data_IF_986876696817
#
_entry.id   IF_986876696817
#
_cell.length_a   1.000
_cell.length_b   1.000
_cell.length_c   1.000
_cell.angle_alpha   90.00
_cell.angle_beta   90.00
_cell.angle_gamma   90.00
#
_symmetry.space_group_name_H-M   'P 1'
#
loop_
_entity.id
_entity.type
_entity.pdbx_description
1 polymer ?
#
# COMPACT_ATOMS: atom_id res chain seq x y z
N UNK A 1 -63.57 -20.51 49.32
CA UNK A 1 -62.44 -19.34 48.76
C UNK A 1 -60.94 -20.06 48.54
N UNK A 2 -60.75 -19.97 47.58
CA UNK A 2 -59.49 -20.18 47.48
C UNK A 2 -59.10 -19.27 46.37
N UNK A 3 -58.47 -18.07 46.20
CA UNK A 3 -57.69 -16.84 45.29
C UNK A 3 -56.42 -17.62 44.80
N UNK A 4 -56.15 -18.02 43.49
CA UNK A 4 -54.56 -17.96 43.04
C UNK A 4 -54.30 -16.45 42.23
N UNK A 5 -53.53 -16.11 42.54
CA UNK A 5 -52.68 -14.88 41.98
C UNK A 5 -52.42 -15.24 40.55
N UNK A 6 -52.81 -14.05 40.01
CA UNK A 6 -52.53 -13.97 38.68
C UNK A 6 -51.51 -12.99 38.29
N UNK A 7 -50.45 -13.95 37.44
CA UNK A 7 -49.32 -13.39 37.14
C UNK A 7 -49.24 -11.97 36.21
N UNK A 8 -48.46 -11.21 37.44
CA UNK A 8 -47.75 -9.99 36.18
C UNK A 8 -47.22 -9.59 35.24
N UNK A 9 -47.58 -9.25 34.38
CA UNK A 9 -46.79 -9.33 32.98
C UNK A 9 -46.69 -7.61 33.14
N UNK A 10 -44.85 -7.71 33.54
CA UNK A 10 -43.84 -6.49 33.41
C UNK A 10 -44.22 -5.93 31.80
N UNK A 11 -43.50 -4.96 31.89
CA UNK A 11 -43.66 -3.99 30.46
C UNK A 11 -43.00 -4.70 29.46
N UNK A 12 -43.42 -4.53 28.93
CA UNK A 12 -42.46 -4.68 27.50
C UNK A 12 -40.63 -4.36 27.19
N UNK A 13 -39.86 -4.95 27.48
CA UNK A 13 -38.84 -4.47 27.54
C UNK A 13 -38.22 -4.15 25.90
N UNK A 14 -37.44 -2.50 25.88
CA UNK A 14 -36.69 -1.98 24.73
C UNK A 14 -37.22 -3.17 23.96
N UNK A 15 -37.21 -2.56 22.82
CA UNK A 15 -37.09 -3.17 20.95
C UNK A 15 -35.79 -3.66 21.20
N UNK A 16 -35.00 -4.95 20.64
CA UNK A 16 -33.59 -5.85 20.27
C UNK A 16 -33.48 -4.47 19.04
N UNK A 17 -32.39 -3.85 19.27
CA UNK A 17 -32.03 -3.31 17.77
C UNK A 17 -31.69 -4.19 16.22
N UNK A 18 -32.72 -3.80 15.47
CA UNK A 18 -32.27 -4.55 14.59
C UNK A 18 -31.64 -3.53 13.56
N UNK A 19 -30.46 -4.57 13.75
CA UNK A 19 -29.48 -4.76 12.96
C UNK A 19 -29.56 -5.11 11.44
N UNK A 20 -29.76 -3.47 10.82
CA UNK A 20 -30.14 -3.38 9.31
C UNK A 20 -29.54 -4.98 8.48
N UNK A 21 -30.09 -5.73 8.31
CA UNK A 21 -29.70 -6.91 7.58
C UNK A 21 -29.71 -6.51 5.88
N UNK A 22 -30.45 -5.47 5.92
CA UNK A 22 -30.02 -4.75 3.94
C UNK A 22 -28.75 -3.51 4.09
N UNK A 23 -28.17 -3.05 5.40
CA UNK A 23 -26.97 -2.84 4.79
C UNK A 23 -26.03 -3.48 4.60
N UNK A 24 -25.74 -4.97 5.19
CA UNK A 24 -24.92 -6.33 5.22
C UNK A 24 -24.84 -6.91 3.90
N UNK A 25 -26.34 -6.69 3.14
CA UNK A 25 -26.58 -7.84 1.94
C UNK A 25 -25.55 -6.41 0.50
N UNK A 26 -25.64 -5.34 0.77
CA UNK A 26 -25.10 -4.14 -0.12
C UNK A 26 -23.81 -4.04 0.11
N UNK A 27 -23.27 -4.59 0.97
CA UNK A 27 -21.34 -4.46 1.41
C UNK A 27 -21.23 -6.05 0.54
N UNK A 28 -21.62 -6.72 1.19
CA UNK A 28 -21.10 -8.01 0.77
C UNK A 28 -21.72 -8.06 -0.90
N UNK A 29 -22.31 -8.03 -1.53
CA UNK A 29 -22.71 -7.16 -3.08
C UNK A 29 -21.32 -6.79 -3.50
N UNK A 30 -21.19 -5.57 -2.97
CA UNK A 30 -20.00 -4.72 -3.38
C UNK A 30 -19.04 -5.22 -3.30
N UNK A 31 -18.69 -6.25 -1.99
CA UNK A 31 -17.18 -6.99 -2.05
C UNK A 31 -17.17 -7.73 -2.55
N UNK A 32 -17.89 -9.05 -3.31
CA UNK A 32 -18.00 -10.02 -4.85
C UNK A 32 -18.19 -8.86 -5.73
N UNK A 33 -18.43 -7.51 -5.89
CA UNK A 33 -18.43 -6.90 -7.19
C UNK A 33 -16.63 -6.76 -7.15
N UNK A 34 -16.08 -6.24 -6.35
CA UNK A 34 -14.37 -6.17 -6.19
C UNK A 34 -13.57 -7.34 -6.24
N UNK A 35 -14.34 -8.65 -5.59
CA UNK A 35 -13.55 -9.54 -6.08
C UNK A 35 -13.76 -10.43 -7.90
N UNK A 36 -15.02 -10.05 -8.12
CA UNK A 36 -15.25 -10.54 -9.66
C UNK A 36 -14.24 -9.44 -10.43
N UNK A 37 -13.95 -8.06 -10.26
CA UNK A 37 -12.79 -7.76 -10.85
C UNK A 37 -11.57 -8.05 -10.77
N UNK A 38 -10.75 -8.45 -9.42
CA UNK A 38 -9.63 -9.13 -9.62
C UNK A 38 -9.49 -10.30 -10.11
N UNK A 39 -10.65 -11.24 -10.49
CA UNK A 39 -10.75 -12.87 -10.78
C UNK A 39 -10.72 -12.34 -12.41
N UNK A 40 -11.24 -11.74 -12.94
CA UNK A 40 -11.45 -10.88 -14.30
C UNK A 40 -9.84 -11.00 -14.55
N UNK A 41 -9.21 -10.49 -13.71
CA UNK A 41 -7.77 -9.86 -13.79
C UNK A 41 -6.96 -11.26 -14.26
N UNK A 42 -7.18 -11.84 -13.55
CA UNK A 42 -6.16 -13.66 -13.55
C UNK A 42 -5.51 -14.92 -14.59
N UNK A 43 -7.07 -14.23 -15.82
CA UNK A 43 -6.52 -14.87 -17.05
C UNK A 43 -6.09 -13.84 -18.20
N UNK A 44 -6.08 -12.12 -17.75
CA UNK A 44 -5.21 -11.48 -18.48
C UNK A 44 -3.96 -11.40 -18.24
N UNK A 45 -3.47 -12.17 -19.68
CA UNK A 45 -1.91 -12.36 -19.20
C UNK A 45 -0.85 -10.94 -18.80
N UNK A 46 0.75 -11.34 -18.75
CA UNK A 46 1.30 -9.90 -18.92
C UNK A 46 1.03 -8.48 -19.71
N UNK A 47 0.60 -8.15 -19.00
CA UNK A 47 -0.45 -7.06 -19.73
C UNK A 47 -0.75 -5.67 -19.30
N UNK A 48 -0.54 -4.39 -20.01
CA UNK A 48 -0.44 -3.30 -19.69
C UNK A 48 -2.37 -3.21 -20.25
N UNK A 49 -3.12 -2.40 -18.55
CA UNK A 49 -4.62 -2.60 -19.08
C UNK A 49 -4.36 -0.52 -19.93
N UNK A 50 -5.07 -0.74 -20.91
CA UNK A 50 -5.44 0.49 -21.53
C UNK A 50 -6.49 1.42 -20.56
N UNK A 51 -6.00 2.89 -21.14
CA UNK A 51 -7.04 3.38 -20.41
C UNK A 51 -8.86 3.28 -20.61
N UNK A 52 -8.94 3.07 -22.22
CA UNK A 52 -10.15 2.20 -22.61
C UNK A 52 -10.97 1.64 -22.00
N UNK A 53 -9.75 0.06 -21.55
CA UNK A 53 -9.98 -0.75 -20.75
C UNK A 53 -10.45 -0.96 -19.57
N UNK A 54 -9.65 0.31 -19.18
CA UNK A 54 -9.87 0.09 -17.62
C UNK A 54 -11.52 1.02 -17.63
N UNK A 55 -11.69 1.85 -17.93
CA UNK A 55 -12.82 2.85 -18.21
C UNK A 55 -14.10 1.40 -18.71
N UNK A 56 -13.99 0.82 -19.63
CA UNK A 56 -14.87 -0.14 -19.82
C UNK A 56 -15.48 -1.63 -19.49
N UNK A 57 -14.26 -2.24 -19.40
CA UNK A 57 -13.90 -3.19 -18.52
C UNK A 57 -14.40 -3.40 -16.87
N UNK A 58 -13.76 -1.88 -16.30
CA UNK A 58 -13.87 -2.35 -14.74
C UNK A 58 -14.46 -0.60 -14.18
N UNK A 59 -14.88 0.20 -15.10
CA UNK A 59 -15.12 1.34 -14.90
C UNK A 59 -14.51 1.89 -13.65
N UNK A 60 -13.23 2.34 -14.67
CA UNK A 60 -12.12 3.00 -13.71
C UNK A 60 -11.78 3.88 -14.28
N UNK A 61 -11.37 5.27 -13.87
CA UNK A 61 -11.12 6.14 -14.52
C UNK A 61 -9.74 6.91 -13.58
N UNK A 62 -8.12 6.47 -13.77
CA UNK A 62 -7.51 6.87 -13.18
C UNK A 62 -7.11 8.10 -13.45
N UNK A 63 -6.69 8.76 -12.34
CA UNK A 63 -5.89 10.01 -12.09
C UNK A 63 -4.12 10.49 -11.90
N UNK A 64 -4.10 11.43 -12.13
CA UNK A 64 -2.61 12.09 -11.42
C UNK A 64 -3.02 12.30 -10.19
N UNK A 65 -1.38 11.66 -9.91
CA UNK A 65 -1.54 11.68 -8.10
C UNK A 65 -0.09 12.95 -8.10
N UNK A 66 -0.59 13.91 -7.19
CA UNK A 66 0.36 15.25 -6.37
C UNK A 66 1.29 14.70 -5.77
N UNK A 67 2.54 14.28 -6.37
CA UNK A 67 3.82 13.75 -5.27
C UNK A 67 3.99 14.03 -4.66
N UNK A 68 3.62 16.12 -4.07
CA UNK A 68 3.96 16.85 -3.58
C UNK A 68 3.21 17.17 -2.28
N UNK A 69 1.53 16.93 -2.74
CA UNK A 69 0.88 17.25 -1.72
C UNK A 69 0.06 16.24 -0.96
N UNK A 70 0.18 14.68 -2.14
CA UNK A 70 -0.63 13.57 -1.75
C UNK A 70 -2.10 14.10 -2.34
N UNK A 71 -2.25 14.59 -2.68
CA UNK A 71 -3.69 15.11 -3.39
C UNK A 71 -4.22 14.73 -4.73
N UNK A 72 -5.50 14.37 -4.95
CA UNK A 72 -5.44 13.95 -6.05
C UNK A 72 -5.72 14.95 -6.90
N UNK A 73 -5.18 15.56 -8.58
CA UNK A 73 -5.15 16.71 -9.25
C UNK A 73 -6.61 16.84 -9.40
N UNK A 74 -7.67 16.10 -9.49
CA UNK A 74 -9.17 16.48 -10.20
C UNK A 74 -9.60 15.81 -9.13
N UNK A 75 -10.53 14.87 -8.44
CA UNK A 75 -10.99 14.57 -7.12
C UNK A 75 -10.58 13.81 -6.27
N UNK A 76 -11.03 13.83 -4.96
CA UNK A 76 -11.32 12.53 -4.12
C UNK A 76 -10.27 12.85 -2.80
N UNK A 77 -10.24 12.58 -1.62
CA UNK A 77 -9.70 12.55 -0.40
C UNK A 77 -8.44 12.53 -0.73
N UNK A 78 -7.21 13.41 0.03
CA UNK A 78 -6.01 13.07 0.38
C UNK A 78 -6.45 11.71 1.59
N UNK A 79 -5.35 10.18 0.85
CA UNK A 79 -5.25 9.34 2.01
C UNK A 79 -3.79 8.97 2.76
N UNK A 80 -2.73 9.53 2.00
CA UNK A 80 -1.37 10.05 2.81
C UNK A 80 -1.15 11.37 3.07
N UNK A 81 -0.60 11.75 4.33
CA UNK A 81 -0.18 12.68 4.55
C UNK A 81 1.16 12.54 4.29
N UNK A 82 2.18 13.46 3.57
CA UNK A 82 3.69 12.92 3.03
C UNK A 82 4.33 13.72 4.41
N UNK A 83 5.42 12.91 4.81
CA UNK A 83 6.52 13.36 5.92
C UNK A 83 7.47 14.74 4.69
N UNK A 84 8.09 16.15 4.92
CA UNK A 84 8.30 16.31 4.19
C UNK A 84 9.93 16.09 4.18
N UNK A 85 10.68 16.38 2.69
CA UNK A 85 11.86 16.18 2.65
C UNK A 85 13.01 16.37 3.66
N UNK A 86 12.87 18.08 4.50
CA UNK A 86 13.63 18.09 5.07
C UNK A 86 13.52 17.35 6.66
N UNK A 87 12.41 16.95 6.68
CA UNK A 87 11.61 16.19 8.00
C UNK A 87 12.12 14.55 7.73
N UNK A 88 12.56 14.45 6.49
CA UNK A 88 12.93 12.90 6.66
C UNK A 88 14.47 13.24 6.61
N UNK A 89 14.97 14.20 5.98
CA UNK A 89 16.76 14.22 6.06
C UNK A 89 17.00 14.79 7.64
N UNK A 90 16.00 15.28 8.40
CA UNK A 90 16.28 14.94 9.76
C UNK A 90 16.42 14.02 10.85
N UNK A 91 15.45 13.28 10.28
CA UNK A 91 15.18 11.73 10.32
C UNK A 91 16.57 10.83 10.34
N UNK A 92 16.53 10.93 9.08
CA UNK A 92 18.01 10.56 8.47
C UNK A 92 19.15 10.29 9.05
N UNK A 93 19.17 11.53 9.58
CA UNK A 93 20.55 12.61 10.34
C UNK A 93 20.85 11.48 11.51
N UNK A 94 19.50 12.10 12.39
CA UNK A 94 19.21 11.52 13.79
C UNK A 94 19.38 9.90 13.66
N UNK A 95 18.86 8.52 12.94
CA UNK A 95 19.02 7.33 13.15
C UNK A 95 20.19 6.96 12.31
N UNK A 96 20.99 7.87 11.68
CA UNK A 96 21.93 6.97 10.83
C UNK A 96 21.86 5.77 10.32
N UNK A 97 21.50 5.83 8.98
CA UNK A 97 20.95 4.44 8.74
C UNK A 97 21.96 3.85 8.30
N UNK A 98 21.92 2.41 8.93
CA UNK A 98 23.17 1.64 8.68
C UNK A 98 23.89 1.40 7.45
N UNK A 99 24.84 1.55 7.36
CA UNK A 99 26.60 1.12 5.89
C UNK A 99 26.75 0.14 6.44
N UNK A 100 26.32 -1.11 5.81
CA UNK A 100 27.05 -2.30 6.23
C UNK A 100 28.49 -2.35 5.33
N UNK A 101 29.92 -2.41 5.94
CA UNK A 101 31.12 -2.74 5.36
C UNK A 101 31.03 -4.17 5.23
N UNK A 102 30.31 -5.47 5.55
CA UNK A 102 30.31 -6.25 4.72
C UNK A 102 29.88 -6.61 3.58
N UNK A 103 28.67 -5.46 3.30
CA UNK A 103 28.16 -5.75 2.09
C UNK A 103 29.18 -5.14 1.05
N UNK A 104 30.34 -5.15 0.36
CA UNK A 104 31.48 -4.46 -0.27
C UNK A 104 30.10 -4.28 -1.58
N UNK A 105 29.13 -4.48 -1.95
CA UNK A 105 28.17 -3.68 -2.89
C UNK A 105 26.89 -2.70 -2.45
N UNK A 106 26.88 -2.81 -0.85
CA UNK A 106 26.06 -1.92 -0.62
C UNK A 106 26.43 -0.08 -0.44
N UNK A 107 27.70 0.06 -1.07
CA UNK A 107 27.72 1.62 -1.57
C UNK A 107 26.98 1.81 -2.87
N UNK A 108 26.26 2.50 -2.67
CA UNK A 108 24.77 3.16 -3.09
C UNK A 108 24.61 3.05 -4.51
N UNK A 109 25.85 3.05 -5.54
CA UNK A 109 25.78 3.25 -6.35
C UNK A 109 25.63 1.72 -7.50
N UNK A 110 24.52 1.59 -8.34
CA UNK A 110 24.15 0.68 -9.13
C UNK A 110 25.51 0.32 -10.08
N UNK A 111 26.48 0.60 -9.41
CA UNK A 111 27.99 0.59 -10.13
C UNK A 111 28.14 -1.31 -10.99
N UNK A 112 27.87 -2.35 -10.17
CA UNK A 112 28.25 -3.36 -11.00
C UNK A 112 26.99 -3.65 -12.50
N UNK A 113 26.05 -2.73 -12.24
CA UNK A 113 25.18 -2.90 -13.16
C UNK A 113 25.28 -2.00 -14.66
N UNK A 114 25.89 -2.31 -15.26
CA UNK A 114 26.14 -1.20 -16.52
C UNK A 114 25.32 -0.72 -17.40
N UNK A 115 24.44 0.78 -16.79
CA UNK A 115 23.85 1.60 -17.07
C UNK A 115 23.56 1.26 -19.05
N UNK A 116 23.96 0.66 -19.47
CA UNK A 116 23.67 0.31 -21.14
C UNK A 116 24.20 -1.28 -21.33
N UNK A 117 24.69 -1.91 -20.30
CA UNK A 117 24.81 -3.07 -20.98
C UNK A 117 22.72 -3.85 -20.46
N UNK A 118 22.08 -4.96 -21.53
CA UNK A 118 20.67 -5.23 -20.69
C UNK A 118 21.19 -5.65 -19.49
N UNK A 119 20.14 -5.96 -18.82
CA UNK A 119 20.41 -5.98 -17.08
C UNK A 119 19.64 -7.41 -17.07
N UNK A 120 20.17 -8.22 -16.28
CA UNK A 120 20.40 -9.76 -16.19
C UNK A 120 19.03 -10.68 -16.05
N UNK A 121 18.66 -10.43 -17.21
CA UNK A 121 17.07 -11.27 -17.64
C UNK A 121 15.99 -10.77 -16.52
N UNK A 122 15.92 -10.99 -15.70
CA UNK A 122 15.06 -10.39 -14.43
C UNK A 122 14.91 -9.14 -13.33
N UNK A 123 14.04 -8.27 -14.34
CA UNK A 123 13.21 -7.09 -14.08
C UNK A 123 12.60 -7.32 -12.52
N UNK A 124 12.49 -8.19 -12.30
CA UNK A 124 11.25 -8.13 -10.88
C UNK A 124 12.41 -8.33 -9.83
N UNK A 125 13.65 -9.43 -10.12
CA UNK A 125 15.14 -9.16 -8.98
C UNK A 125 15.70 -7.94 -8.83
N UNK A 126 15.94 -7.31 -10.05
CA UNK A 126 16.38 -5.93 -9.89
C UNK A 126 15.66 -4.70 -8.68
N UNK A 127 14.46 -4.93 -9.05
CA UNK A 127 13.69 -4.06 -8.24
C UNK A 127 13.22 -4.16 -6.79
N UNK A 128 13.69 -5.46 -6.39
CA UNK A 128 13.67 -6.31 -5.39
C UNK A 128 14.89 -5.49 -4.49
N UNK A 129 15.76 -5.94 -5.27
CA UNK A 129 17.15 -5.08 -4.72
C UNK A 129 17.13 -3.35 -4.82
N UNK A 130 16.56 -2.88 -5.96
CA UNK A 130 16.67 -1.46 -5.54
C UNK A 130 15.62 -1.23 -4.30
N UNK A 131 14.39 -1.93 -4.04
CA UNK A 131 13.85 -1.39 -2.64
C UNK A 131 14.26 -1.78 -1.29
N UNK A 132 15.34 -3.00 -1.48
CA UNK A 132 15.89 -3.39 0.02
C UNK A 132 17.29 -2.10 -0.04
N UNK A 133 17.67 -1.60 -0.84
CA UNK A 133 18.54 -0.48 -1.04
C UNK A 133 17.51 0.87 -0.11
N UNK A 134 16.42 1.29 -0.84
CA UNK A 134 15.21 2.44 -0.85
C UNK A 134 15.33 2.12 1.14
N UNK A 135 14.81 0.85 1.04
CA UNK A 135 14.06 0.56 2.72
C UNK A 135 15.40 0.51 3.99
N UNK A 136 16.48 0.03 3.47
CA UNK A 136 17.48 0.86 4.22
C UNK A 136 17.74 1.53 4.74
N UNK A 137 16.95 2.81 4.60
CA UNK A 137 17.22 3.92 4.85
C UNK A 137 15.94 4.68 6.08
N UNK A 138 15.05 3.27 6.30
CA UNK A 138 14.27 3.51 6.95
C UNK A 138 13.81 2.79 8.02
N UNK A 139 14.07 1.17 7.94
CA UNK A 139 14.44 0.14 8.75
C UNK A 139 15.67 -0.12 9.64
N UNK A 140 16.49 0.22 8.80
CA UNK A 140 17.79 -0.35 9.82
C UNK A 140 18.26 1.12 10.38
N UNK A 141 19.43 0.89 11.53
CA UNK A 141 20.17 1.85 12.15
C UNK A 141 21.45 1.38 12.63
N UNK A 142 22.32 2.07 12.44
CA UNK A 142 23.51 2.00 12.56
C UNK A 142 24.05 1.74 14.45
N UNK A 143 22.85 2.08 14.76
CA UNK A 143 22.60 1.54 16.66
C UNK A 143 21.68 1.01 16.51
N UNK A 144 21.48 -0.06 16.65
CA UNK A 144 20.28 -1.30 17.00
C UNK A 144 19.69 -0.35 18.36
N UNK A 145 20.47 0.13 19.39
CA UNK A 145 19.56 0.87 20.50
C UNK A 145 18.38 1.76 20.61
N UNK A 146 19.06 2.50 18.99
CA UNK A 146 18.08 3.45 18.83
C UNK A 146 17.03 3.40 17.88
N UNK A 147 16.38 1.95 17.55
CA UNK A 147 15.54 1.57 16.64
C UNK A 147 15.96 2.01 15.39
N UNK A 148 14.47 1.90 14.55
CA UNK A 148 14.51 2.77 12.78
C UNK A 148 13.70 3.33 13.00
N UNK A 149 13.44 4.35 12.22
CA UNK A 149 12.38 5.60 11.58
C UNK A 149 11.14 4.55 11.64
N UNK A 150 10.88 4.25 10.83
CA UNK A 150 8.94 3.13 10.33
C UNK A 150 9.01 3.06 11.98
N UNK A 151 9.50 2.47 12.72
CA UNK A 151 8.91 1.74 13.98
C UNK A 151 8.62 3.20 15.07
N UNK A 152 10.05 3.88 14.85
CA UNK A 152 9.50 5.23 15.67
C UNK A 152 9.05 5.73 15.41
N UNK A 153 8.95 6.35 14.36
CA UNK A 153 8.43 8.18 13.81
C UNK A 153 7.14 7.70 13.12
N UNK A 154 7.04 6.33 12.53
CA UNK A 154 5.71 6.32 11.95
C UNK A 154 4.72 5.31 12.53
N UNK A 155 3.16 5.46 12.26
CA UNK A 155 1.95 4.36 12.47
C UNK A 155 2.30 2.83 11.19
N UNK A 156 3.38 2.93 10.57
CA UNK A 156 3.76 1.45 9.88
C UNK A 156 3.81 0.55 10.57
N UNK A 157 3.93 -1.09 10.45
CA UNK A 157 3.83 -2.12 10.70
C UNK A 157 4.16 -3.18 9.62
N UNK A 158 5.01 -3.90 9.63
CA UNK A 158 5.43 -5.30 8.43
C UNK A 158 4.10 -6.02 8.70
N UNK A 159 3.61 -6.55 7.63
CA UNK A 159 2.48 -7.66 8.75
C UNK A 159 2.33 -8.38 7.30
N UNK A 160 2.12 -9.93 7.70
CA UNK A 160 2.29 -11.02 6.68
C UNK A 160 1.33 -11.05 5.58
N UNK A 161 0.99 -10.90 4.75
CA UNK A 161 -0.41 -11.99 4.40
C UNK A 161 -0.02 -12.40 3.54
N UNK A 162 -0.79 -13.80 3.40
CA UNK A 162 -0.41 -14.89 2.76
C UNK A 162 -1.25 -15.52 2.22
N UNK A 163 -1.36 -14.71 0.64
CA UNK A 163 -2.25 -14.90 -0.26
C UNK A 163 -1.66 -15.05 -1.73
N UNK A 164 -1.98 -16.00 -2.10
CA UNK A 164 -1.41 -16.59 -3.88
C UNK A 164 -2.01 -15.68 -4.44
N UNK A 165 -2.48 -14.80 -4.70
CA UNK A 165 -3.06 -13.89 -5.55
C UNK A 165 -2.06 -12.58 -5.78
N UNK A 166 -0.94 -12.29 -4.62
CA UNK A 166 0.01 -11.92 -4.51
C UNK A 166 1.14 -11.81 -5.53
N UNK A 167 1.40 -12.83 -5.98
CA UNK A 167 2.42 -13.14 -6.82
C UNK A 167 2.14 -13.93 -8.24
N UNK A 168 2.53 -13.77 -9.09
CA UNK A 168 2.52 -14.54 -10.39
C UNK A 168 3.73 -15.15 -10.71
N UNK A 169 4.42 -16.29 -10.58
CA UNK A 169 5.81 -16.59 -11.37
C UNK A 169 5.35 -17.92 -12.32
N UNK A 170 5.30 -17.22 -13.71
CA UNK A 170 5.10 -18.35 -14.92
C UNK A 170 6.17 -18.10 -15.89
N UNK A 171 6.27 -18.88 -17.34
CA UNK A 171 7.77 -18.46 -17.93
C UNK A 171 7.40 -17.08 -18.86
N UNK A 172 6.51 -16.69 -18.66
CA UNK A 172 6.27 -15.08 -19.59
C UNK A 172 6.06 -14.27 -18.59
N UNK A 173 6.03 -14.32 -17.53
CA UNK A 173 5.61 -13.04 -16.35
C UNK A 173 6.01 -13.36 -14.84
N UNK A 174 6.94 -13.05 -14.27
CA UNK A 174 6.82 -12.77 -12.97
C UNK A 174 6.61 -11.53 -12.15
N UNK A 175 5.64 -11.41 -11.38
CA UNK A 175 5.37 -10.74 -10.02
C UNK A 175 5.00 -11.19 -8.58
N UNK A 176 5.46 -10.00 -8.22
CA UNK A 176 5.24 -10.36 -6.93
C UNK A 176 5.60 -9.16 -5.68
N UNK A 177 4.37 -9.31 -4.60
CA UNK A 177 4.38 -8.29 -3.56
C UNK A 177 4.85 -8.42 -2.20
N UNK A 178 5.59 -7.90 -2.20
CA UNK A 178 6.57 -7.98 -0.64
C UNK A 178 6.33 -7.06 -0.12
N UNK A 179 7.12 -6.64 1.12
CA UNK A 179 6.88 -5.68 2.41
C UNK A 179 5.74 -4.99 2.32
N UNK A 180 4.65 -6.13 2.92
CA UNK A 180 2.99 -5.34 3.46
C UNK A 180 3.50 -4.32 4.53
N UNK A 181 2.79 -3.20 4.77
CA UNK A 181 2.51 -2.66 5.87
C UNK A 181 1.44 -1.85 6.01
N UNK A 182 0.69 -2.35 7.45
CA UNK A 182 -0.61 -1.77 7.75
C UNK A 182 -0.28 -0.89 8.62
N UNK A 183 -0.93 -0.13 8.62
CA UNK A 183 -1.01 0.99 9.80
C UNK A 183 -1.48 0.68 11.09
N UNK A 184 -1.01 1.22 12.47
CA UNK A 184 -1.58 0.37 13.84
C UNK A 184 -1.65 1.32 14.53
N UNK A 185 -2.18 1.54 15.68
CA UNK A 185 -2.43 2.88 16.68
C UNK A 185 -0.97 2.98 17.49
N UNK A 186 -1.19 4.78 17.33
CA UNK A 186 0.01 5.16 17.61
C UNK A 186 0.81 4.91 19.69
N UNK A 187 -0.87 4.72 19.95
CA UNK A 187 -0.31 4.28 21.22
C UNK A 187 0.05 3.06 21.39
N UNK A 188 -0.16 2.01 20.38
CA UNK A 188 0.54 0.69 20.87
C UNK A 188 1.83 1.02 20.56
N UNK A 189 2.82 2.21 20.14
CA UNK A 189 4.31 2.13 19.81
C UNK A 189 4.93 1.84 20.80
N UNK A 190 4.81 0.72 21.40
CA UNK A 190 6.20 0.15 22.19
C UNK A 190 6.92 -0.85 21.76
N UNK A 191 8.46 -0.31 21.09
CA UNK A 191 9.59 -0.99 20.59
C UNK A 191 9.21 -2.16 20.85
N UNK A 192 9.05 -3.13 21.84
CA UNK A 192 9.31 -4.23 22.64
C UNK A 192 7.74 -5.23 22.11
N UNK A 193 6.68 -4.30 21.37
CA UNK A 193 5.87 -5.40 20.95
C UNK A 193 5.99 -6.16 20.21
N UNK A 194 5.80 -7.32 20.31
CA UNK A 194 5.80 -8.16 18.98
C UNK A 194 4.03 -8.18 17.98
N UNK A 195 3.31 -7.83 19.18
CA UNK A 195 1.79 -7.63 18.27
C UNK A 195 1.60 -6.58 18.17
N UNK A 196 1.93 -5.41 17.36
CA UNK A 196 0.98 -4.32 17.37
C UNK A 196 -0.44 -4.56 16.37
N UNK A 197 -1.96 -4.22 17.24
CA UNK A 197 -2.98 -4.53 16.40
C UNK A 197 -3.16 -3.36 15.61
N UNK A 198 -3.33 -3.82 14.34
CA UNK A 198 -3.66 -2.64 13.05
C UNK A 198 -4.85 -1.57 13.62
N UNK A 199 -4.61 -0.32 13.38
CA UNK A 199 -5.28 1.01 13.98
C UNK A 199 -7.21 1.23 12.99
N UNK A 200 -8.07 0.37 13.72
CA UNK A 200 -9.56 0.24 13.46
C UNK A 200 -9.91 1.60 12.81
N UNK A 201 -9.51 2.70 13.26
CA UNK A 201 -9.89 3.96 12.77
C UNK A 201 -9.04 4.01 10.84
N UNK A 202 -7.92 3.63 11.04
CA UNK A 202 -7.28 3.62 9.74
C UNK A 202 -7.22 2.37 8.86
N UNK A 203 -7.86 1.89 8.03
CA UNK A 203 -7.60 0.77 7.10
C UNK A 203 -6.51 0.87 5.97
N UNK A 204 -5.50 1.42 6.38
CA UNK A 204 -4.77 2.00 5.19
C UNK A 204 -3.71 0.59 5.36
N UNK A 205 -3.06 0.71 4.05
CA UNK A 205 -1.94 -0.71 3.62
C UNK A 205 -0.88 -0.07 2.84
N UNK A 206 -0.26 -0.60 3.18
CA UNK A 206 0.85 -0.63 1.93
C UNK A 206 1.68 -1.01 1.63
N UNK A 207 2.33 -1.71 0.10
CA UNK A 207 3.12 -2.36 -0.19
C UNK A 207 3.85 -2.48 -1.49
N UNK A 208 4.92 -3.25 -1.43
CA UNK A 208 5.72 -3.31 -2.04
C UNK A 208 5.45 -4.42 -3.77
N UNK A 209 5.07 -3.92 -5.28
CA UNK A 209 5.42 -4.72 -6.22
C UNK A 209 6.22 -4.52 -7.04
N UNK A 210 7.18 -5.78 -7.30
CA UNK A 210 7.55 -5.86 -8.15
C UNK A 210 7.63 -6.74 -9.22
N UNK A 211 7.25 -6.24 -10.52
CA UNK A 211 6.81 -6.78 -12.16
C UNK A 211 7.91 -6.22 -12.88
N UNK A 212 7.78 -7.47 -13.47
CA UNK A 212 8.35 -7.89 -14.50
C UNK A 212 8.50 -6.76 -16.07
N UNK A 213 7.00 -6.14 -16.22
CA UNK A 213 6.56 -5.51 -16.93
C UNK A 213 7.40 -4.03 -16.50
N UNK A 214 7.59 -2.97 -17.23
CA UNK A 214 8.07 -2.16 -16.87
C UNK A 214 7.10 -0.82 -16.68
N UNK A 215 7.03 0.02 -15.71
CA UNK A 215 6.65 1.01 -15.29
C UNK A 215 6.26 1.99 -16.43
N UNK A 216 5.11 2.17 -16.51
CA UNK A 216 4.50 3.54 -17.46
C UNK A 216 4.95 4.75 -17.18
N UNK A 217 4.65 5.51 -17.89
CA UNK A 217 4.92 6.95 -17.98
C UNK A 217 3.07 7.83 -18.20
N UNK A 218 2.36 6.63 -18.79
CA UNK A 218 1.13 7.31 -18.96
C UNK A 218 0.51 6.29 -17.46
N UNK A 219 -1.05 7.33 -17.81
CA UNK A 219 -2.18 6.44 -16.77
C UNK A 219 -2.60 5.19 -16.76
N UNK A 220 -2.00 4.60 -17.82
CA UNK A 220 -2.57 3.06 -18.05
C UNK A 220 -1.83 1.78 -16.61
N UNK A 221 -2.20 0.85 -16.35
CA UNK A 221 -1.87 -0.03 -14.91
C UNK A 221 -1.23 -0.95 -15.90
N UNK A 222 -0.47 -1.98 -15.04
CA UNK A 222 -0.25 -3.11 -15.34
C UNK A 222 -1.31 -3.91 -14.61
N UNK A 223 -1.36 -5.01 -15.10
CA UNK A 223 -2.19 -6.62 -14.29
C UNK A 223 -2.17 -6.56 -12.85
N UNK A 224 -0.74 -6.83 -12.42
CA UNK A 224 -0.05 -6.89 -11.21
C UNK A 224 -0.50 -5.39 -10.16
N UNK A 225 -0.35 -4.28 -10.64
CA UNK A 225 -0.23 -3.43 -10.03
C UNK A 225 -2.56 -3.23 -9.70
N UNK A 226 -3.52 -3.19 -10.32
CA UNK A 226 -4.46 -3.38 -10.23
C UNK A 226 -4.64 -4.21 -9.33
N UNK A 227 -4.19 -5.39 -9.93
CA UNK A 227 -4.29 -7.13 -8.70
C UNK A 227 -4.16 -6.31 -7.67
N UNK A 228 -3.08 -6.04 -6.82
CA UNK A 228 -2.55 -5.87 -5.56
C UNK A 228 -3.14 -4.47 -4.67
N UNK A 229 -3.96 -3.87 -5.74
CA UNK A 229 -4.77 -3.10 -4.88
C UNK A 229 -6.24 -3.77 -4.84
N UNK A 230 -6.72 -4.23 -5.62
CA UNK A 230 -7.76 -5.08 -5.36
C UNK A 230 -7.67 -5.81 -4.31
N UNK A 231 -6.97 -7.17 -4.62
CA UNK A 231 -6.51 -8.06 -3.62
C UNK A 231 -5.73 -7.43 -2.32
N UNK A 232 -5.43 -6.55 -1.85
CA UNK A 232 -4.86 -6.39 -0.40
C UNK A 232 -6.36 -5.49 -0.21
N UNK A 233 -7.22 -4.64 -0.64
CA UNK A 233 -8.57 -4.02 -0.37
C UNK A 233 -9.70 -5.04 0.46
N UNK A 234 -9.69 -6.28 -0.51
CA UNK A 234 -10.36 -7.19 -0.02
C UNK A 234 -9.62 -8.42 1.26
N UNK A 235 -8.34 -8.29 1.15
CA UNK A 235 -7.84 -8.86 2.67
C UNK A 235 -8.27 -7.99 3.67
N UNK A 236 -8.21 -6.39 3.48
CA UNK A 236 -8.52 -5.10 4.49
C UNK A 236 -9.73 -5.87 5.14
N UNK A 237 -10.57 -5.90 4.25
CA UNK A 237 -12.60 -6.17 4.28
C UNK A 237 -12.52 -7.60 5.12
N UNK A 238 -11.55 -8.31 4.97
CA UNK A 238 -11.91 -9.92 5.63
C UNK A 238 -12.08 -9.53 6.89
N UNK A 239 -11.16 -8.42 7.32
CA UNK A 239 -11.20 -8.45 8.93
C UNK A 239 -12.27 -7.73 9.71
N UNK A 240 -13.26 -8.39 10.44
CA UNK A 240 -14.03 -7.84 11.80
C UNK A 240 -13.85 -6.37 11.72
N UNK A 241 -13.22 -5.73 11.87
CA UNK A 241 -13.05 -4.66 12.80
C UNK A 241 -13.13 -3.44 11.59
N UNK A 242 -12.94 -3.48 10.23
CA UNK A 242 -12.86 -3.02 9.11
C UNK A 242 -14.13 -3.08 8.31
N UNK A 243 -15.01 -3.95 9.00
CA UNK A 243 -16.39 -4.01 8.33
C UNK A 243 -17.30 -2.43 8.32
N UNK A 244 -17.04 -1.61 9.07
CA UNK A 244 -17.38 -0.30 8.41
C UNK A 244 -16.68 0.90 7.97
N UNK A 245 -15.45 0.56 7.20
CA UNK A 245 -14.83 1.27 6.67
C UNK A 245 -15.87 1.86 4.99
N UNK A 246 -15.40 2.53 4.90
CA UNK A 246 -16.23 3.63 3.93
C UNK A 246 -15.40 2.92 2.46
N UNK A 247 -14.19 3.44 2.79
CA UNK A 247 -13.33 3.42 1.73
C UNK A 247 -12.13 2.43 2.49
N UNK A 248 -11.43 1.96 1.67
CA UNK A 248 -10.19 0.99 2.07
C UNK A 248 -8.91 1.68 1.01
N UNK A 249 -8.12 2.60 1.41
CA UNK A 249 -6.47 2.88 1.56
C UNK A 249 -5.60 2.12 0.96
N UNK A 250 -4.73 1.88 -0.46
CA UNK A 250 -4.09 1.43 -0.62
C UNK A 250 -2.83 2.08 -1.33
N UNK A 251 -1.56 2.18 -1.02
CA UNK A 251 -0.69 2.56 -1.54
C UNK A 251 0.38 1.80 -1.98
N UNK A 252 0.56 1.49 -3.29
CA UNK A 252 1.91 0.48 -4.24
C UNK A 252 2.93 1.21 -4.54
N UNK A 253 3.79 0.94 -4.13
CA UNK A 253 5.02 1.35 -4.53
C UNK A 253 5.83 0.29 -5.79
N UNK A 254 5.09 0.41 -6.90
CA UNK A 254 5.24 0.16 -7.71
C UNK A 254 6.70 -0.19 -8.83
N UNK A 255 7.26 -0.90 -8.99
CA UNK A 255 8.85 -1.13 -9.27
C UNK A 255 8.79 -1.70 -10.64
N UNK A 256 9.90 -1.47 -11.12
CA UNK A 256 10.25 -2.78 -12.16
C UNK A 256 11.77 -2.26 -12.74
N UNK A 257 12.29 -3.27 -12.57
CA UNK A 257 14.02 -2.91 -12.87
C UNK A 257 14.04 -1.83 -11.78
N UNK A 258 15.32 -0.51 -12.03
CA UNK A 258 15.14 0.59 -11.62
C UNK A 258 14.39 1.67 -11.41
N UNK A 259 12.98 1.25 -11.93
CA UNK A 259 12.14 2.59 -11.96
C UNK A 259 10.63 2.29 -10.72
N UNK A 260 10.67 3.33 -10.65
CA UNK A 260 9.20 3.05 -9.43
C UNK A 260 7.93 4.31 -9.51
N UNK A 261 7.06 3.74 -9.58
CA UNK A 261 6.02 5.00 -9.39
C UNK A 261 4.81 4.50 -8.19
N UNK A 262 4.16 5.30 -7.73
CA UNK A 262 3.30 5.05 -6.50
C UNK A 262 1.61 5.15 -7.42
N UNK A 263 1.21 3.74 -7.24
CA UNK A 263 -0.42 3.87 -7.25
C UNK A 263 -0.86 3.91 -5.99
N UNK A 264 -1.98 4.91 -6.10
CA UNK A 264 -2.86 4.93 -4.86
C UNK A 264 -4.11 4.40 -5.25
N UNK A 265 -4.66 3.66 -4.55
CA UNK A 265 -6.12 3.09 -4.86
C UNK A 265 -6.80 3.41 -3.43
N UNK A 266 -8.00 3.94 -3.81
CA UNK A 266 -9.40 3.50 -2.86
C UNK A 266 -10.42 2.82 -2.97
N UNK A 267 -10.32 2.12 -2.38
CA UNK A 267 -11.69 0.90 -2.84
C UNK A 267 -12.74 1.25 -1.56
N UNK A 268 -13.51 2.02 -2.48
CA UNK A 268 -15.32 2.50 -1.97
C UNK A 268 -16.17 0.99 -2.16
N UNK A 269 -16.02 0.64 -0.75
CA UNK A 269 -16.63 -0.82 -0.76
C UNK A 269 -18.72 -0.40 -0.38
N UNK A 270 -18.75 0.91 0.07
CA UNK A 270 -20.20 1.09 0.12
C UNK A 270 -20.98 1.24 -1.38
N UNK A 271 -19.90 1.80 -2.58
CA UNK A 271 -20.63 2.30 -3.73
C UNK A 271 -20.05 0.93 -4.78
N UNK A 272 -18.78 0.33 -4.44
CA UNK A 272 -18.47 -0.62 -5.45
C UNK A 272 -17.89 -0.11 -6.17
N UNK A 273 -17.24 1.34 -6.22
CA UNK A 273 -16.30 2.09 -6.76
C UNK A 273 -14.55 1.94 -6.49
N UNK A 274 -14.07 2.03 -7.33
CA UNK A 274 -12.12 1.95 -7.24
C UNK A 274 -11.66 3.30 -7.81
N UNK A 275 -11.25 4.36 -7.02
CA UNK A 275 -10.58 5.23 -7.01
C UNK A 275 -9.22 4.87 -7.76
N UNK A 276 -8.07 4.80 -8.74
CA UNK A 276 -6.88 4.69 -9.10
C UNK A 276 -6.40 6.47 -9.63
N UNK A 277 -4.88 6.61 -8.31
CA UNK A 277 -4.39 7.70 -8.86
C UNK A 277 -2.40 7.06 -8.96
N UNK A 278 -2.13 7.33 -9.89
CA UNK A 278 -0.90 7.24 -10.02
C UNK A 278 0.08 8.61 -10.44
N UNK A 279 1.31 8.32 -9.75
CA UNK A 279 2.89 9.25 -9.79
C UNK A 279 2.96 9.47 -11.24
N UNK A 280 3.76 10.49 -11.29
CA UNK A 280 4.91 9.96 -12.46
C UNK A 280 6.00 9.04 -11.93
N UNK A 281 6.66 8.56 -13.14
CA UNK A 281 7.66 7.70 -12.49
C UNK A 281 9.31 8.44 -12.02
N UNK A 282 9.33 7.80 -10.55
CA UNK A 282 10.58 7.86 -10.37
C UNK A 282 11.97 6.77 -11.15
N UNK A 283 13.10 7.24 -11.94
CA UNK A 283 14.13 6.77 -12.42
C UNK A 283 15.19 6.70 -11.10
N UNK A 284 15.84 5.77 -11.52
CA UNK A 284 17.44 5.33 -10.64
C UNK A 284 18.45 4.61 -11.20
N UNK A 285 17.81 4.95 -12.15
CA UNK A 285 18.68 4.35 -13.64
C UNK A 285 20.19 4.63 -13.25
N UNK A 286 19.84 6.41 -13.75
CA UNK A 286 21.09 7.30 -13.13
C UNK A 286 21.67 7.39 -12.48
N UNK A 287 22.89 6.96 -12.17
CA UNK A 287 23.69 7.47 -10.39
C UNK A 287 23.16 6.27 -9.20
N UNK A 288 23.85 6.15 -8.24
CA UNK A 288 23.64 6.26 -6.76
C UNK A 288 22.66 6.94 -6.37
N UNK A 289 22.31 6.34 -5.50
CA UNK A 289 21.41 7.21 -4.11
C UNK A 289 22.16 8.33 -3.79
N UNK A 290 23.15 8.39 -3.73
CA UNK A 290 24.20 9.20 -3.23
C UNK A 290 24.95 9.76 -3.98
N UNK A 291 24.62 10.13 -5.53
CA UNK A 291 25.94 10.23 -6.43
C UNK A 291 25.28 12.22 -7.10
N UNK A 292 24.41 12.66 -6.52
CA UNK A 292 23.36 13.41 -6.73
C UNK A 292 22.35 14.12 -6.69
N UNK A 293 22.25 15.52 -6.20
CA UNK A 293 21.31 15.91 -5.27
C UNK A 293 19.79 15.71 -5.98
N UNK A 294 19.68 15.25 -7.38
CA UNK A 294 18.32 15.04 -7.80
C UNK A 294 17.80 13.73 -7.40
N UNK A 295 19.11 12.56 -7.42
CA UNK A 295 18.56 11.24 -6.67
C UNK A 295 18.46 11.42 -6.03
N UNK A 296 18.65 11.94 -4.50
CA UNK A 296 18.26 12.31 -3.24
C UNK A 296 16.74 12.93 -2.78
N UNK A 297 16.82 13.57 -4.00
CA UNK A 297 15.56 14.32 -3.88
C UNK A 297 14.44 13.84 -4.04
N UNK A 298 14.76 12.65 -4.95
CA UNK A 298 13.55 11.29 -5.46
C UNK A 298 13.69 10.47 -4.39
N UNK A 299 14.59 9.69 -3.94
CA UNK A 299 14.67 9.34 -2.59
C UNK A 299 14.29 9.63 -1.35
N UNK A 300 14.14 11.17 -0.83
CA UNK A 300 13.24 11.69 0.30
C UNK A 300 12.52 11.88 -0.01
N UNK A 301 11.45 12.18 -1.35
CA UNK A 301 10.20 11.47 -1.86
C UNK A 301 9.66 10.09 -1.53
N UNK A 302 10.33 9.66 -2.16
CA UNK A 302 9.44 8.24 -1.82
C UNK A 302 10.05 7.95 -0.69
N UNK A 303 10.67 7.81 -0.04
CA UNK A 303 10.52 8.09 1.40
C UNK A 303 9.33 8.57 2.63
N UNK A 304 8.94 9.99 1.87
CA UNK A 304 8.63 10.71 2.88
C UNK A 304 6.92 9.84 2.76
N UNK A 305 6.73 9.59 0.93
CA UNK A 305 5.66 9.10 1.11
C UNK A 305 5.42 7.69 1.86
N UNK A 306 5.81 6.76 1.98
CA UNK A 306 6.34 5.25 2.90
C UNK A 306 6.06 5.73 3.90
N UNK A 307 6.88 6.60 4.84
CA UNK A 307 6.77 7.14 5.52
C UNK A 307 5.75 7.79 6.45
N UNK A 308 4.69 8.02 5.23
CA UNK A 308 3.77 9.45 5.83
C UNK A 308 2.91 8.67 6.34
N UNK A 309 1.69 9.98 7.03
CA UNK A 309 0.70 9.06 8.04
C UNK A 309 -0.53 9.37 7.25
N UNK A 310 -1.28 7.91 7.53
CA UNK A 310 -2.59 7.60 7.04
C UNK A 310 -3.38 9.35 7.74
N UNK A 311 -4.40 9.43 6.07
CA UNK A 311 -5.34 10.25 7.03
C UNK A 311 -6.69 9.90 5.80
N UNK A 312 -7.24 11.12 5.85
CA UNK A 312 -8.77 11.46 4.86
C UNK A 312 -10.03 10.58 5.62
N UNK A 313 -10.94 11.17 5.57
CA UNK A 313 -12.58 10.08 5.82
C UNK A 313 -12.87 8.93 5.11
N UNK A 314 -12.21 7.92 5.90
CA UNK A 314 -11.88 6.20 5.69
C UNK A 314 -12.93 5.81 6.71
N UNK A 315 -13.76 6.41 7.54
CA UNK A 315 -14.65 5.45 8.79
C UNK A 315 -15.90 6.51 8.38
N UNK A 316 -16.89 5.67 8.74
CA UNK A 316 -17.97 7.08 8.86
C UNK A 316 -18.36 7.97 9.70
#
# INVERSE_FOLDING_TARGET
MSSGPIPNRGPPGPPRPQVDKQSNGKLDGNITKVATMLWRLQPMNAQRISLQELRDKFGIIPQLLDVQTGKPLTHGETFIKLVSSDQMSAWMDHFQPRQEPDFEESDFEFEDLNPRGPSSWDPAGESIDMKNKILNHVLCSKNWEMGNIVESKTSWRSFLIKWDHLQRSDHHHNWEVSEIFLSVDPSQRDPMCLSCDPDPRFPHIQAWLHDAIPVGEDLSLTVAELSTVLALALSVMGRPMYRRALIVPITVFSCSSRRLRIVQGGVDFQSGKVDIRISPTADFSAGGVRTDAQSRAILLNVLGWFCGEPVGKVMP
#
